data_IF_277220648016
#
_entry.id   IF_277220648016
#
_cell.length_a   1.000
_cell.length_b   1.000
_cell.length_c   1.000
_cell.angle_alpha   90.00
_cell.angle_beta   90.00
_cell.angle_gamma   90.00
#
_symmetry.space_group_name_H-M   'P 1'
#
loop_
_entity.id
_entity.type
_entity.pdbx_description
1 polymer ?
#
# COMPACT_ATOMS: atom_id res chain seq x y z
N UNK A 1 -76.49 11.63 -6.60
CA UNK A 1 -75.22 11.41 -5.52
C UNK A 1 -74.38 10.95 -5.87
N UNK A 2 -74.21 9.36 -6.97
CA UNK A 2 -73.14 8.71 -7.17
C UNK A 2 -72.39 8.84 -8.39
N UNK A 3 -72.75 9.98 -8.81
CA UNK A 3 -71.77 10.52 -10.09
C UNK A 3 -70.41 10.94 -9.64
N UNK A 4 -70.49 11.52 -8.43
CA UNK A 4 -69.71 12.55 -8.22
C UNK A 4 -68.50 11.59 -7.72
N UNK A 5 -68.82 10.64 -6.67
CA UNK A 5 -67.26 10.08 -6.53
C UNK A 5 -66.84 8.83 -7.10
N UNK A 6 -67.25 8.71 -8.04
CA UNK A 6 -66.68 7.96 -9.31
C UNK A 6 -65.69 8.71 -10.19
N UNK A 7 -65.91 10.19 -10.16
CA UNK A 7 -64.90 10.89 -10.91
C UNK A 7 -63.37 11.11 -9.89
N UNK A 8 -63.77 11.45 -8.87
CA UNK A 8 -62.97 11.56 -8.00
C UNK A 8 -61.78 10.40 -7.71
N UNK A 9 -62.08 9.44 -8.06
CA UNK A 9 -61.66 7.87 -7.50
C UNK A 9 -60.40 7.82 -8.71
N UNK A 10 -61.14 8.36 -10.23
CA UNK A 10 -60.21 7.87 -11.53
C UNK A 10 -58.67 9.12 -11.32
N UNK A 11 -59.13 10.68 -10.74
CA UNK A 11 -57.97 11.00 -10.65
C UNK A 11 -56.79 10.95 -9.60
N UNK A 12 -57.23 9.92 -8.71
CA UNK A 12 -56.26 9.38 -7.67
C UNK A 12 -55.35 8.38 -8.50
N UNK A 13 -56.12 7.48 -8.54
CA UNK A 13 -55.67 6.36 -9.79
C UNK A 13 -54.44 6.84 -11.08
N UNK A 14 -55.05 7.82 -11.27
CA UNK A 14 -53.96 8.39 -12.54
C UNK A 14 -52.58 8.92 -12.00
N UNK A 15 -52.76 9.46 -10.63
CA UNK A 15 -51.74 10.35 -9.85
C UNK A 15 -50.48 9.38 -9.01
N UNK A 16 -51.37 8.48 -8.88
CA UNK A 16 -50.76 6.94 -8.30
C UNK A 16 -50.18 6.28 -9.18
N UNK A 17 -50.13 6.44 -10.63
CA UNK A 17 -49.34 5.38 -11.90
C UNK A 17 -48.20 6.35 -12.18
N UNK A 18 -48.40 7.52 -11.96
CA UNK A 18 -47.24 8.45 -12.62
C UNK A 18 -46.22 8.96 -11.57
N UNK A 19 -46.71 8.47 -10.65
CA UNK A 19 -45.48 8.68 -9.14
C UNK A 19 -44.43 7.03 -8.91
N UNK A 20 -45.49 5.74 -9.81
CA UNK A 20 -44.83 4.76 -9.89
C UNK A 20 -43.03 5.13 -11.03
N UNK A 21 -43.38 5.43 -11.89
CA UNK A 21 -42.90 5.73 -12.98
C UNK A 21 -41.46 6.42 -13.27
N UNK A 22 -41.28 6.96 -12.19
CA UNK A 22 -40.44 8.04 -12.11
C UNK A 22 -39.26 7.57 -10.77
N UNK A 23 -39.54 6.33 -10.21
CA UNK A 23 -38.45 5.45 -9.48
C UNK A 23 -37.46 4.62 -10.32
N UNK A 24 -36.91 4.41 -11.82
CA UNK A 24 -36.21 4.04 -12.58
C UNK A 24 -35.27 4.83 -12.35
N UNK A 25 -34.28 5.57 -11.59
CA UNK A 25 -32.98 6.15 -11.58
C UNK A 25 -32.54 5.00 -12.06
N UNK A 26 -31.91 4.85 -12.87
CA UNK A 26 -30.86 4.14 -13.98
C UNK A 26 -29.97 4.49 -12.94
N UNK A 27 -29.56 3.33 -12.40
CA UNK A 27 -27.86 2.61 -11.15
C UNK A 27 -27.18 2.87 -12.26
N UNK A 28 -26.34 4.03 -12.56
CA UNK A 28 -25.27 4.69 -13.30
C UNK A 28 -24.41 3.03 -12.63
N UNK A 29 -23.46 2.58 -13.28
CA UNK A 29 -22.79 1.36 -12.59
C UNK A 29 -21.81 2.28 -12.25
N UNK A 30 -21.22 2.13 -11.08
CA UNK A 30 -20.51 3.08 -10.10
C UNK A 30 -19.10 2.48 -10.72
N UNK A 31 -18.52 3.15 -11.36
CA UNK A 31 -16.65 3.08 -11.70
C UNK A 31 -16.40 3.24 -10.34
N UNK A 32 -16.18 2.20 -9.57
CA UNK A 32 -15.23 1.72 -8.71
C UNK A 32 -13.85 1.75 -8.69
N UNK A 33 -13.24 1.98 -10.56
CA UNK A 33 -11.75 2.69 -10.24
C UNK A 33 -12.00 3.83 -11.24
N UNK A 34 -10.74 4.88 -11.11
CA UNK A 34 -10.45 5.55 -12.13
C UNK A 34 -9.80 5.65 -12.77
N UNK A 35 -9.24 6.02 -14.11
CA UNK A 35 -8.76 5.83 -15.03
C UNK A 35 -7.05 6.19 -14.24
N UNK A 36 -6.65 6.56 -13.56
CA UNK A 36 -5.62 6.47 -12.52
C UNK A 36 -4.85 5.44 -11.50
N UNK A 37 -6.05 4.47 -11.71
CA UNK A 37 -5.49 3.07 -11.19
C UNK A 37 -5.00 1.86 -12.39
N UNK A 38 -4.48 2.61 -12.85
CA UNK A 38 -4.09 1.88 -14.20
C UNK A 38 -3.61 0.22 -14.15
N UNK A 39 -3.43 0.24 -12.84
CA UNK A 39 -2.86 -1.46 -12.91
C UNK A 39 -4.47 -2.59 -13.18
N UNK A 40 -5.65 -1.92 -13.18
CA UNK A 40 -6.77 -2.74 -12.93
C UNK A 40 -7.27 -3.25 -14.44
N UNK A 41 -6.65 -2.41 -15.78
CA UNK A 41 -7.13 -2.91 -16.97
C UNK A 41 -5.76 -3.08 -18.05
N UNK A 42 -5.18 -3.47 -17.52
CA UNK A 42 -4.37 -4.30 -18.23
C UNK A 42 -3.91 -5.69 -18.67
N UNK A 43 -4.27 -6.15 -19.81
CA UNK A 43 -4.37 -7.22 -20.09
C UNK A 43 -2.40 -8.06 -20.14
N UNK A 44 -2.52 -8.86 -19.12
CA UNK A 44 -0.73 -8.98 -19.36
C UNK A 44 -0.12 -9.08 -17.31
N UNK A 45 1.22 -8.70 -17.53
CA UNK A 45 1.80 -8.94 -15.98
C UNK A 45 1.49 -7.80 -15.66
N UNK A 46 1.28 -7.07 -14.72
CA UNK A 46 0.82 -5.78 -14.20
C UNK A 46 2.54 -5.51 -13.69
N UNK A 47 3.53 -6.09 -14.04
CA UNK A 47 4.87 -5.76 -12.91
C UNK A 47 5.38 -6.32 -13.43
N UNK A 48 6.99 -5.78 -13.89
CA UNK A 48 8.02 -5.81 -14.72
C UNK A 48 9.30 -6.31 -14.03
N UNK A 49 8.87 -6.78 -12.98
CA UNK A 49 9.97 -7.26 -11.60
C UNK A 49 11.29 -6.36 -11.37
N UNK A 50 11.23 -5.39 -12.05
CA UNK A 50 12.51 -4.03 -12.32
C UNK A 50 12.52 -3.19 -11.09
N UNK A 51 13.30 -3.63 -10.12
CA UNK A 51 13.63 -2.89 -8.61
C UNK A 51 14.66 -3.18 -8.40
N UNK A 52 15.74 -1.73 -7.49
CA UNK A 52 17.06 -1.81 -7.46
C UNK A 52 17.34 -2.80 -6.78
N UNK A 53 18.97 -3.02 -6.56
CA UNK A 53 19.65 -3.91 -6.14
C UNK A 53 19.51 -4.08 -4.36
N UNK A 54 19.37 -4.78 -3.89
CA UNK A 54 19.47 -4.74 -2.17
C UNK A 54 20.57 -3.37 -1.73
N UNK A 55 22.27 -4.06 -2.45
CA UNK A 55 22.92 -2.62 -1.95
C UNK A 55 22.80 -1.71 -2.78
N UNK A 56 21.64 -1.05 -3.75
CA UNK A 56 21.98 0.08 -3.96
C UNK A 56 21.87 1.18 -3.38
N UNK A 57 22.55 2.63 -3.66
CA UNK A 57 22.44 3.80 -2.35
C UNK A 57 21.65 4.37 -2.27
N UNK A 58 20.66 4.71 -3.18
CA UNK A 58 19.00 4.83 -3.16
C UNK A 58 18.39 4.55 -2.21
N UNK A 59 18.33 3.00 -2.24
CA UNK A 59 17.64 2.11 -1.35
C UNK A 59 18.36 2.35 -0.13
N UNK A 60 19.61 2.30 0.51
CA UNK A 60 20.59 2.49 1.70
C UNK A 60 20.35 3.17 2.16
N UNK A 61 20.01 4.79 1.80
CA UNK A 61 20.11 6.10 1.39
C UNK A 61 18.70 6.52 2.40
N UNK A 62 17.30 5.87 1.61
CA UNK A 62 15.99 5.83 1.93
C UNK A 62 15.72 4.77 3.23
N UNK A 63 16.71 4.24 3.58
CA UNK A 63 16.01 3.36 4.54
C UNK A 63 17.13 4.29 6.04
N UNK A 64 18.54 4.89 5.84
CA UNK A 64 18.87 5.32 6.24
C UNK A 64 17.97 6.97 6.86
N UNK A 65 17.42 7.54 5.88
CA UNK A 65 16.69 9.33 6.31
C UNK A 65 15.50 8.16 6.64
N UNK A 66 14.51 7.67 6.50
CA UNK A 66 13.37 7.05 7.05
C UNK A 66 13.34 6.58 8.87
N UNK A 67 14.58 5.89 8.88
CA UNK A 67 15.17 5.47 10.25
C UNK A 67 15.73 6.76 10.93
N UNK A 68 16.00 7.63 10.64
CA UNK A 68 15.84 8.66 11.11
C UNK A 68 15.33 9.77 11.54
N UNK A 69 14.62 9.77 10.37
CA UNK A 69 12.72 10.41 10.57
C UNK A 69 12.30 9.27 11.74
N UNK A 70 12.09 8.29 11.94
CA UNK A 70 11.31 7.78 12.75
C UNK A 70 11.60 7.95 13.99
N UNK A 71 12.96 7.65 14.22
CA UNK A 71 13.83 7.81 15.57
C UNK A 71 13.27 9.26 16.22
N UNK A 72 13.73 10.35 15.28
CA UNK A 72 13.69 11.89 15.78
C UNK A 72 12.01 12.02 16.13
N UNK A 73 10.88 11.51 15.29
CA UNK A 73 9.56 12.12 15.24
C UNK A 73 8.76 11.03 16.25
N UNK A 74 9.24 10.20 16.52
CA UNK A 74 8.54 9.24 17.56
C UNK A 74 9.11 8.50 18.43
N UNK A 75 10.06 8.63 19.10
CA UNK A 75 11.15 8.83 19.90
C UNK A 75 12.06 9.09 20.78
N UNK A 76 11.99 10.71 20.23
CA UNK A 76 12.62 11.74 20.15
C UNK A 76 14.31 11.27 20.59
N UNK A 77 14.69 10.83 19.41
CA UNK A 77 16.24 10.15 19.50
C UNK A 77 16.96 10.81 18.20
N UNK A 78 18.41 10.73 18.75
CA UNK A 78 19.26 11.27 17.39
C UNK A 78 19.88 10.03 17.01
N UNK A 79 19.36 8.88 17.23
CA UNK A 79 20.14 7.76 16.33
C UNK A 79 19.89 8.16 14.80
N UNK A 80 21.28 7.76 14.32
CA UNK A 80 21.32 7.68 12.81
C UNK A 80 21.96 5.95 12.42
N UNK A 81 21.43 5.35 11.30
CA UNK A 81 22.49 4.49 10.77
C UNK A 81 23.54 5.09 9.78
N UNK A 82 24.80 5.06 10.36
CA UNK A 82 26.04 5.52 9.72
C UNK A 82 26.85 4.72 8.62
N UNK A 83 26.01 3.23 8.97
CA UNK A 83 27.05 2.13 8.01
C UNK A 83 25.64 1.51 7.41
N UNK A 84 25.87 0.54 6.48
CA UNK A 84 25.88 -0.50 6.38
C UNK A 84 26.58 -1.40 5.69
N UNK A 85 26.78 -2.57 6.36
CA UNK A 85 27.73 -3.62 5.88
C UNK A 85 27.09 -5.00 5.26
N UNK A 86 28.12 -5.79 4.91
CA UNK A 86 27.35 -7.52 4.89
C UNK A 86 25.85 -7.46 4.08
N UNK A 87 25.68 -6.03 2.89
CA UNK A 87 24.25 -6.37 2.37
C UNK A 87 24.50 -7.54 1.35
N UNK A 88 23.27 -8.41 1.42
CA UNK A 88 23.15 -9.21 0.67
C UNK A 88 21.30 -9.28 0.71
N UNK A 89 21.04 -10.12 -0.88
CA UNK A 89 19.56 -10.60 -1.51
C UNK A 89 19.79 -11.89 -0.40
N UNK A 90 17.89 -12.64 0.43
CA UNK A 90 18.28 -13.42 1.03
C UNK A 90 17.09 -14.07 0.10
N UNK A 91 15.74 -13.00 -0.69
CA UNK A 91 14.89 -13.98 -2.02
C UNK A 91 14.77 -12.94 -2.45
N UNK A 92 14.21 -13.53 -3.73
CA UNK A 92 13.67 -12.37 -4.72
C UNK A 92 12.45 -13.13 -4.81
N UNK A 93 11.04 -12.62 -4.84
CA UNK A 93 9.90 -13.23 -5.17
C UNK A 93 9.60 -12.38 -6.61
N UNK A 94 9.50 -12.56 -7.64
CA UNK A 94 9.25 -12.33 -9.34
C UNK A 94 7.30 -12.36 -8.91
N UNK A 95 7.21 -11.37 -10.00
CA UNK A 95 5.21 -11.62 -10.03
C UNK A 95 4.76 -12.97 -10.04
N UNK A 96 3.76 -13.48 -9.24
CA UNK A 96 2.89 -14.48 -9.61
C UNK A 96 1.39 -14.08 -9.53
N UNK A 97 0.52 -14.42 -10.17
CA UNK A 97 -0.75 -13.91 -9.90
C UNK A 97 -1.41 -13.75 -8.67
N UNK A 98 -1.75 -12.27 -8.72
CA UNK A 98 -1.93 -11.27 -7.58
C UNK A 98 -1.02 -11.17 -6.13
N UNK A 99 0.10 -11.20 -6.61
CA UNK A 99 1.17 -10.73 -5.66
C UNK A 99 2.13 -9.65 -6.29
N UNK A 100 2.79 -8.94 -5.75
CA UNK A 100 3.62 -7.79 -5.90
C UNK A 100 5.03 -7.90 -6.09
N UNK A 101 5.50 -7.91 -6.91
CA UNK A 101 6.93 -8.26 -6.82
C UNK A 101 7.99 -7.96 -6.14
N UNK A 102 8.51 -8.41 -5.10
CA UNK A 102 9.11 -8.40 -3.74
C UNK A 102 11.16 -9.21 -3.37
N UNK A 103 11.64 -7.92 -3.29
CA UNK A 103 13.47 -8.45 -2.90
C UNK A 103 13.50 -8.42 -1.79
N UNK A 104 14.09 -9.52 -1.05
CA UNK A 104 14.30 -9.55 0.63
C UNK A 104 15.64 -8.85 0.52
N UNK A 105 16.43 -8.69 1.22
CA UNK A 105 17.66 -7.99 2.09
C UNK A 105 18.03 -8.18 3.19
N UNK A 106 18.60 -8.83 3.61
CA UNK A 106 19.34 -8.52 4.89
C UNK A 106 21.20 -7.45 4.59
N UNK A 107 21.03 -7.28 5.91
CA UNK A 107 22.37 -6.37 6.35
C UNK A 107 22.97 -6.55 7.59
N UNK A 108 24.30 -5.69 8.19
CA UNK A 108 24.18 -5.01 9.44
C UNK A 108 24.20 -3.75 9.22
N UNK A 109 23.85 -3.29 10.27
CA UNK A 109 24.50 -1.46 10.23
C UNK A 109 24.98 -0.95 11.97
N UNK A 110 25.64 -0.12 11.39
CA UNK A 110 26.55 0.86 12.36
C UNK A 110 25.56 1.65 12.91
N UNK A 111 24.81 2.17 14.10
CA UNK A 111 23.95 3.39 14.47
C UNK A 111 25.06 4.22 15.40
N UNK A 112 24.55 5.65 15.13
CA UNK A 112 25.73 6.76 15.90
C UNK A 112 26.48 6.74 16.82
N UNK A 113 25.57 5.75 17.96
CA UNK A 113 25.81 5.24 19.30
C UNK A 113 27.05 4.05 19.64
N UNK A 114 27.61 3.88 17.70
CA UNK A 114 28.75 2.83 17.94
C UNK A 114 27.92 1.05 18.15
N UNK A 115 26.46 1.39 18.11
CA UNK A 115 26.09 -0.47 18.18
C UNK A 115 25.81 -0.86 17.04
N UNK A 116 25.74 -2.27 16.59
CA UNK A 116 25.58 -2.82 15.39
C UNK A 116 24.88 -3.51 15.96
N UNK A 117 23.77 -3.44 14.51
CA UNK A 117 22.46 -4.70 14.55
C UNK A 117 22.33 -4.63 12.84
N UNK A 118 21.94 -5.70 13.35
CA UNK A 118 20.90 -6.81 11.55
C UNK A 118 19.73 -5.98 11.25
N UNK A 119 19.73 -5.78 10.02
CA UNK A 119 18.96 -4.83 9.41
C UNK A 119 18.18 -5.79 8.02
N UNK A 120 17.10 -6.01 7.86
CA UNK A 120 16.11 -6.91 6.99
C UNK A 120 15.42 -5.97 6.42
N UNK A 121 15.18 -6.05 5.21
CA UNK A 121 14.50 -4.99 4.64
C UNK A 121 13.96 -5.58 2.90
N UNK A 122 12.48 -5.22 2.64
CA UNK A 122 12.07 -5.32 1.43
C UNK A 122 12.19 -4.59 0.49
N UNK A 123 12.56 -4.59 -0.46
CA UNK A 123 12.10 -3.56 -2.02
C UNK A 123 11.09 -3.93 -2.26
N UNK A 124 9.83 -3.37 -2.68
CA UNK A 124 8.70 -3.73 -3.13
C UNK A 124 8.00 -2.71 -4.62
N UNK A 125 8.27 -3.45 -5.48
CA UNK A 125 7.36 -2.57 -6.81
C UNK A 125 6.19 -2.27 -6.57
N UNK A 126 6.23 -0.95 -7.37
CA UNK A 126 5.41 0.24 -7.01
C UNK A 126 4.57 0.30 -5.21
N UNK A 127 5.36 -0.03 -4.24
CA UNK A 127 5.68 0.48 -2.75
C UNK A 127 5.74 1.87 -2.90
N UNK A 128 5.88 2.66 -3.60
CA UNK A 128 6.78 4.21 -3.33
C UNK A 128 4.95 4.84 -3.07
N UNK A 129 5.46 6.33 -3.25
CA UNK A 129 4.19 7.24 -3.09
C UNK A 129 2.90 6.86 -4.05
N UNK A 130 1.93 6.59 -4.07
CA UNK A 130 0.63 5.89 -5.02
C UNK A 130 0.73 4.86 -5.52
N UNK A 131 1.76 4.30 -5.84
CA UNK A 131 2.14 3.14 -6.20
C UNK A 131 3.07 3.68 -7.77
N UNK A 132 3.46 4.98 -7.45
CA UNK A 132 4.30 4.86 -9.01
C UNK A 132 6.03 4.80 -9.11
N UNK A 133 6.40 4.17 -7.86
CA UNK A 133 7.73 3.68 -7.98
C UNK A 133 8.01 2.79 -7.28
N UNK A 134 9.11 2.40 -6.94
CA UNK A 134 9.51 1.15 -6.00
C UNK A 134 9.82 1.39 -4.34
N UNK A 135 8.89 0.99 -3.32
CA UNK A 135 9.35 1.31 -2.16
C UNK A 135 10.48 0.33 -1.10
N UNK A 136 10.29 0.99 0.17
CA UNK A 136 10.98 -0.06 0.79
C UNK A 136 10.58 -0.28 1.56
N UNK A 137 10.60 -1.98 2.81
CA UNK A 137 9.62 -2.18 4.07
C UNK A 137 10.95 -2.15 4.82
N UNK A 138 11.37 -2.13 5.72
CA UNK A 138 12.34 -1.98 7.06
C UNK A 138 12.37 -2.40 8.06
N UNK A 139 13.40 -3.36 9.18
CA UNK A 139 13.14 -3.09 10.20
C UNK A 139 14.69 -3.50 10.87
N UNK A 140 14.97 -2.72 11.70
CA UNK A 140 16.36 -2.80 13.02
C UNK A 140 16.08 -3.98 14.18
N UNK A 141 16.58 -4.85 13.84
CA UNK A 141 16.87 -5.92 14.87
C UNK A 141 17.17 -4.77 15.98
N UNK A 142 15.74 -4.99 17.00
CA UNK A 142 16.51 -4.34 18.52
C UNK A 142 15.88 -3.00 18.82
N UNK A 143 15.53 -2.25 17.38
CA UNK A 143 14.99 -1.09 17.20
C UNK A 143 13.80 -0.76 16.67
N UNK A 144 12.93 -2.22 16.40
CA UNK A 144 11.51 -1.98 16.14
C UNK A 144 11.01 -1.87 17.52
N UNK A 145 10.92 -0.78 17.87
CA UNK A 145 10.16 -0.67 19.27
C UNK A 145 8.47 -0.24 19.47
N UNK A 146 8.27 -0.42 18.25
CA UNK A 146 6.17 -0.07 17.88
C UNK A 146 6.04 -1.60 17.83
N UNK A 147 7.36 -2.63 17.60
CA UNK A 147 6.59 -4.25 17.16
C UNK A 147 6.30 -4.34 15.99
N UNK A 148 6.28 -3.47 14.95
CA UNK A 148 5.40 -3.50 13.62
C UNK A 148 5.89 -4.83 12.93
N UNK A 149 7.30 -5.56 13.01
CA UNK A 149 7.71 -6.50 12.49
C UNK A 149 8.40 -7.46 13.57
N UNK A 150 7.38 -7.68 14.99
CA UNK A 150 7.40 -8.47 15.55
C UNK A 150 7.79 -9.95 15.25
N UNK A 151 8.46 -11.35 15.98
CA UNK A 151 9.57 -11.09 16.79
C UNK A 151 10.83 -10.97 16.18
N UNK A 152 11.49 -10.26 16.57
CA UNK A 152 13.16 -9.35 16.34
C UNK A 152 12.82 -9.50 14.31
N UNK A 153 11.95 -8.70 13.89
CA UNK A 153 12.10 -8.42 12.57
C UNK A 153 11.50 -9.73 11.72
N UNK A 154 11.19 -10.76 12.22
CA UNK A 154 10.53 -12.27 11.83
C UNK A 154 9.61 -11.44 10.06
N UNK A 155 8.64 -10.58 10.63
CA UNK A 155 7.92 -9.98 9.44
C UNK A 155 8.15 -9.31 8.69
N UNK A 156 9.83 -8.74 8.47
CA UNK A 156 10.57 -8.32 7.76
C UNK A 156 11.34 -9.35 6.68
N UNK A 157 11.05 -10.35 6.57
CA UNK A 157 11.49 -11.42 6.10
C UNK A 157 11.15 -12.46 5.20
N UNK A 158 11.21 -13.15 4.31
CA UNK A 158 10.55 -13.86 2.92
C UNK A 158 9.97 -15.24 3.79
#
# INVERSE_FOLDING_TARGET
>A
MRRAAFRKMRRFACAALALAATSVVAAVPGQAASPFELNFWLEGPRYDAVMPHCAAPKTLGRIAADFAEKERRYWNSKLLIVEFSHVREIAFRPWAVNTIPRRFCSGKVMVSNGKHHRVYYSIIENGGPIGATWGVEWCVAGLDRNWAYNPACRMARP
#
